data_IF_688422862674
#
_entry.id   IF_688422862674
#
_cell.length_a   1.000
_cell.length_b   1.000
_cell.length_c   1.000
_cell.angle_alpha   90.00
_cell.angle_beta   90.00
_cell.angle_gamma   90.00
#
_symmetry.space_group_name_H-M   'P 1'
#
loop_
_entity.id
_entity.type
_entity.pdbx_description
1 polymer ?
#
# COMPACT_ATOMS: atom_id res chain seq x y z
N UNK A 1 29.21 11.47 -17.16
CA UNK A 1 29.20 10.84 -15.79
C UNK A 1 29.67 9.48 -15.02
N UNK A 2 30.87 9.52 -14.63
CA UNK A 2 30.88 7.76 -13.73
C UNK A 2 30.14 7.10 -13.30
N UNK A 3 30.33 5.92 -13.93
CA UNK A 3 28.90 4.87 -13.96
C UNK A 3 28.98 4.49 -12.51
N UNK A 4 30.14 4.24 -12.06
CA UNK A 4 30.30 4.29 -10.13
C UNK A 4 29.79 5.50 -9.47
N UNK A 5 29.91 6.46 -10.06
CA UNK A 5 29.22 7.92 -9.31
C UNK A 5 27.36 7.79 -9.49
N UNK A 6 27.33 7.51 -10.73
CA UNK A 6 25.87 7.34 -10.83
C UNK A 6 25.42 6.03 -9.68
N UNK A 7 25.66 5.11 -9.65
CA UNK A 7 25.41 4.31 -9.08
C UNK A 7 25.62 4.24 -7.42
N UNK A 8 26.39 5.15 -6.92
CA UNK A 8 26.49 5.37 -5.65
C UNK A 8 25.23 6.35 -5.75
N UNK A 9 25.14 7.56 -6.06
CA UNK A 9 23.87 8.37 -6.05
C UNK A 9 22.76 7.74 -6.07
N UNK A 10 22.53 6.84 -7.10
CA UNK A 10 20.78 5.86 -7.15
C UNK A 10 20.80 4.98 -5.98
N UNK A 11 22.12 4.24 -5.48
CA UNK A 11 21.97 3.64 -4.02
C UNK A 11 21.11 4.52 -2.56
N UNK A 12 22.31 5.66 -2.90
CA UNK A 12 21.50 6.90 -1.48
C UNK A 12 20.53 7.29 -1.53
N UNK A 13 20.29 7.79 -2.64
CA UNK A 13 18.52 8.50 -2.59
C UNK A 13 17.48 8.06 -2.70
N UNK A 14 18.18 6.44 -2.87
CA UNK A 14 16.77 5.18 -2.90
C UNK A 14 16.89 5.18 -1.63
N UNK A 15 17.90 4.58 -1.06
CA UNK A 15 17.85 5.02 0.68
C UNK A 15 17.81 5.66 1.62
N UNK A 16 17.65 7.24 1.21
CA UNK A 16 16.54 8.27 1.99
C UNK A 16 15.47 8.15 1.56
N UNK A 17 15.03 8.21 0.11
CA UNK A 17 13.54 8.10 -0.12
C UNK A 17 12.87 6.75 0.75
N UNK A 18 13.87 5.58 1.35
CA UNK A 18 12.60 4.33 1.83
C UNK A 18 12.66 4.69 2.97
N UNK A 19 13.80 5.55 3.98
CA UNK A 19 13.71 5.93 5.38
C UNK A 19 12.63 7.05 5.30
N UNK A 20 12.49 8.19 4.39
CA UNK A 20 11.18 8.89 4.09
C UNK A 20 9.91 8.03 4.39
N UNK A 21 9.71 6.99 3.40
CA UNK A 21 8.83 6.52 3.29
C UNK A 21 7.86 5.59 5.01
N UNK A 22 9.07 5.45 5.44
CA UNK A 22 9.09 4.72 6.70
C UNK A 22 8.97 5.20 7.84
N UNK A 23 9.57 6.77 7.76
CA UNK A 23 9.16 7.64 8.90
C UNK A 23 7.92 8.02 8.25
N UNK A 24 7.50 8.71 7.12
CA UNK A 24 6.19 9.02 7.15
C UNK A 24 4.95 8.05 7.65
N UNK A 25 5.20 6.79 7.04
CA UNK A 25 4.36 5.90 7.61
C UNK A 25 4.00 5.58 8.94
N UNK A 26 5.03 5.75 9.90
CA UNK A 26 5.10 5.81 11.29
C UNK A 26 4.15 6.92 12.23
N UNK A 27 4.89 8.02 11.36
CA UNK A 27 4.17 9.42 11.71
C UNK A 27 2.67 9.13 11.63
N UNK A 28 2.11 8.97 10.36
CA UNK A 28 0.88 8.56 9.98
C UNK A 28 0.31 7.85 10.99
N UNK A 29 0.71 6.58 11.23
CA UNK A 29 -0.06 5.37 11.89
C UNK A 29 -0.34 6.01 13.72
N UNK A 30 0.95 6.98 13.98
CA UNK A 30 0.53 7.93 15.47
C UNK A 30 -0.42 8.65 15.22
N UNK A 31 -1.20 9.05 14.75
CA UNK A 31 -2.15 9.86 14.27
C UNK A 31 -3.79 8.57 14.03
N UNK A 32 -4.72 9.06 15.15
CA UNK A 32 -5.59 8.34 15.71
C UNK A 32 -6.75 8.37 14.59
N UNK A 33 -6.61 9.57 13.91
CA UNK A 33 -7.70 9.73 12.68
C UNK A 33 -7.83 8.85 11.20
N UNK A 34 -6.51 8.55 11.00
CA UNK A 34 -6.12 8.34 9.90
C UNK A 34 -6.03 6.41 10.15
N UNK A 35 -6.35 6.19 11.36
CA UNK A 35 -6.10 4.16 11.43
C UNK A 35 -7.98 4.22 11.57
N UNK A 36 -8.36 3.27 11.18
CA UNK A 36 -9.66 2.95 11.16
C UNK A 36 -10.08 1.70 12.42
N UNK A 37 -10.82 1.81 12.65
CA UNK A 37 -11.95 1.35 13.89
C UNK A 37 -11.54 -0.42 13.69
N UNK A 38 -11.92 -0.75 12.25
CA UNK A 38 -11.85 -2.46 12.37
C UNK A 38 -10.16 -2.62 11.87
N UNK A 39 -9.63 -1.96 11.98
CA UNK A 39 -7.61 -2.24 11.61
C UNK A 39 -7.61 -1.53 10.31
N UNK A 40 -6.62 -1.41 9.79
CA UNK A 40 -5.79 -0.83 8.51
C UNK A 40 -5.58 0.77 9.39
N UNK A 41 -5.53 1.62 7.73
CA UNK A 41 -5.16 2.87 7.60
C UNK A 41 -4.51 3.38 6.76
N UNK A 42 -4.84 4.35 6.39
CA UNK A 42 -4.16 5.28 5.63
C UNK A 42 -3.41 6.31 5.37
N UNK A 43 -2.19 6.32 4.92
CA UNK A 43 -0.92 7.37 5.16
C UNK A 43 -0.98 8.69 4.51
N UNK A 44 -0.34 9.88 4.49
CA UNK A 44 -0.10 10.77 3.40
C UNK A 44 0.77 10.80 3.07
N UNK A 45 0.79 10.41 2.00
CA UNK A 45 2.17 10.14 0.76
C UNK A 45 3.46 9.28 1.08
N UNK A 46 3.00 7.93 2.31
CA UNK A 46 3.74 7.64 2.63
C UNK A 46 4.63 7.01 1.26
N UNK A 47 3.64 6.46 0.16
CA UNK A 47 4.41 5.60 -0.67
C UNK A 47 4.84 6.27 -1.93
N UNK A 48 4.61 7.84 -1.88
CA UNK A 48 5.41 8.65 -3.01
C UNK A 48 6.78 8.48 -2.85
N UNK A 49 7.50 8.27 -1.79
CA UNK A 49 9.07 8.42 -2.14
C UNK A 49 9.45 7.17 -2.71
N UNK A 50 8.94 6.09 -2.73
CA UNK A 50 9.08 4.22 -3.08
C UNK A 50 8.76 4.79 -5.13
N UNK A 51 7.58 5.57 -5.19
CA UNK A 51 7.02 5.80 -6.48
C UNK A 51 8.04 6.38 -7.49
N UNK A 52 8.65 7.67 -6.52
CA UNK A 52 9.39 8.46 -7.20
C UNK A 52 10.85 7.55 -7.42
N UNK A 53 11.43 6.91 -6.87
CA UNK A 53 12.53 5.97 -7.25
C UNK A 53 12.10 5.32 -8.19
N UNK A 54 11.16 4.85 -8.54
CA UNK A 54 10.36 4.38 -9.87
C UNK A 54 10.78 5.35 -10.72
N UNK A 55 10.34 6.59 -11.04
CA UNK A 55 9.99 7.25 -11.64
C UNK A 55 10.95 7.85 -11.62
N UNK A 56 12.33 8.06 -10.91
CA UNK A 56 13.84 8.61 -11.65
C UNK A 56 14.52 8.07 -12.08
N UNK A 57 14.64 6.48 -11.57
CA UNK A 57 15.53 5.09 -11.96
C UNK A 57 15.15 4.02 -12.92
N UNK A 58 14.10 3.81 -12.95
CA UNK A 58 13.53 3.27 -13.97
C UNK A 58 12.46 2.14 -13.17
N UNK A 59 11.13 1.22 -13.83
CA UNK A 59 10.56 0.01 -13.27
C UNK A 59 11.62 -1.14 -12.18
N UNK A 60 12.99 -1.57 -13.27
CA UNK A 60 13.33 -2.24 -12.35
C UNK A 60 14.21 -2.20 -11.04
N UNK A 61 14.36 -0.92 -11.08
CA UNK A 61 15.27 -0.46 -9.96
C UNK A 61 13.82 0.07 -8.56
N UNK A 62 13.01 0.68 -9.48
CA UNK A 62 11.76 0.80 -8.60
C UNK A 62 11.01 -0.45 -7.85
N UNK A 63 11.05 -1.55 -8.52
CA UNK A 63 10.44 -2.87 -8.14
C UNK A 63 11.40 -3.48 -6.89
N UNK A 64 12.48 -3.63 -7.33
CA UNK A 64 13.61 -3.80 -5.94
C UNK A 64 13.85 -2.86 -4.98
N UNK A 65 13.83 -1.81 -5.04
CA UNK A 65 13.89 -0.49 -4.10
C UNK A 65 12.01 -1.26 -3.34
N UNK A 66 11.18 -1.11 -3.76
CA UNK A 66 9.49 -1.33 -3.78
C UNK A 66 9.69 -2.87 -2.45
N UNK A 67 10.47 -4.12 -3.33
CA UNK A 67 10.56 -5.07 -2.21
C UNK A 67 11.26 -5.07 -1.44
N UNK A 68 12.31 -4.05 -1.27
CA UNK A 68 13.51 -4.16 -0.38
C UNK A 68 12.26 -2.83 1.05
N UNK A 69 11.52 -2.23 0.37
CA UNK A 69 10.41 -1.60 1.06
C UNK A 69 9.32 -2.53 1.80
N UNK A 70 9.65 -3.47 1.34
CA UNK A 70 8.30 -4.66 1.92
C UNK A 70 9.07 -5.16 3.00
N UNK A 71 9.81 -5.24 3.18
CA UNK A 71 10.81 -6.18 4.48
C UNK A 71 11.26 -5.39 5.68
N UNK A 72 11.05 -3.34 5.39
CA UNK A 72 11.09 -2.49 6.04
C UNK A 72 9.85 -2.17 7.14
N UNK A 73 8.81 -2.33 6.07
CA UNK A 73 7.47 -2.68 6.55
C UNK A 73 6.96 -3.46 7.55
N UNK A 74 7.65 -5.11 7.05
CA UNK A 74 6.96 -6.28 7.59
C UNK A 74 8.12 -5.68 9.49
N UNK A 75 9.14 -5.45 9.40
CA UNK A 75 10.09 -4.93 10.44
C UNK A 75 9.09 -4.57 11.13
N UNK A 76 8.57 -2.86 10.70
CA UNK A 76 7.89 -1.94 11.14
C UNK A 76 6.50 -2.41 11.94
N UNK A 77 6.19 -3.52 11.47
CA UNK A 77 4.37 -4.14 11.83
C UNK A 77 4.99 -4.86 12.87
N UNK A 78 5.85 -5.36 12.94
CA UNK A 78 6.75 -6.39 14.24
C UNK A 78 6.70 -6.02 15.32
N UNK A 79 7.53 -4.44 15.10
CA UNK A 79 7.98 -3.94 16.56
C UNK A 79 7.26 -2.54 17.15
N UNK A 80 6.62 -2.00 15.75
CA UNK A 80 5.99 -0.58 16.08
C UNK A 80 4.42 -0.57 16.06
N UNK A 81 3.83 -1.51 15.81
CA UNK A 81 2.65 -1.79 15.39
C UNK A 81 1.79 -1.90 16.62
N UNK A 82 1.19 -1.06 17.47
CA UNK A 82 -0.20 -1.36 18.61
C UNK A 82 -0.58 -2.84 17.94
N UNK A 83 -0.40 -3.88 18.73
CA UNK A 83 -0.90 -5.03 18.00
C UNK A 83 -0.57 -5.33 16.52
N UNK A 84 0.74 -6.05 16.47
CA UNK A 84 1.34 -6.43 15.48
C UNK A 84 0.30 -7.67 14.35
N UNK A 85 0.09 -7.25 13.35
CA UNK A 85 -0.85 -8.12 12.38
C UNK A 85 -0.25 -9.28 12.12
N UNK A 86 1.11 -9.05 11.59
CA UNK A 86 1.90 -10.11 11.67
C UNK A 86 1.80 -10.84 12.93
N UNK A 87 2.04 -10.82 14.28
CA UNK A 87 2.31 -11.34 15.05
C UNK A 87 0.69 -12.18 15.43
N UNK A 88 -0.28 -11.73 15.33
CA UNK A 88 -1.00 -11.85 15.67
C UNK A 88 -1.79 -13.08 14.33
N UNK A 89 -1.02 -13.51 13.16
CA UNK A 89 -1.44 -14.11 12.26
C UNK A 89 -0.49 -15.46 12.43
N UNK A 90 0.79 -15.05 13.15
CA UNK A 90 1.57 -16.44 13.45
C UNK A 90 1.26 -16.68 15.25
N UNK A 91 0.50 -16.33 16.07
CA UNK A 91 0.06 -16.59 17.12
C UNK A 91 -1.04 -17.64 17.66
N UNK A 92 -0.63 -18.67 17.41
CA UNK A 92 -2.11 -20.15 17.79
C UNK A 92 -3.16 -19.44 18.47
N UNK A 93 -2.73 -18.98 19.54
CA UNK A 93 -4.41 -18.47 20.51
C UNK A 93 -4.85 -16.86 19.50
N UNK A 94 -4.35 -16.10 19.04
CA UNK A 94 -5.35 -15.03 18.21
C UNK A 94 -6.17 -15.63 17.32
N UNK A 95 -7.28 -14.83 17.17
CA UNK A 95 -8.52 -14.53 16.56
C UNK A 95 -7.94 -14.66 15.13
N UNK A 96 -7.29 -13.80 14.59
CA UNK A 96 -6.45 -13.63 13.39
C UNK A 96 -5.40 -15.08 12.89
N UNK A 97 -5.41 -16.45 13.90
CA UNK A 97 -4.70 -17.08 13.71
C UNK A 97 -5.44 -18.15 12.38
N UNK A 98 -5.09 -18.54 11.63
CA UNK A 98 -5.17 -19.29 9.92
C UNK A 98 -4.46 -20.52 9.58
N UNK A 99 -3.82 -20.65 10.70
CA UNK A 99 -2.34 -21.81 10.54
C UNK A 99 -1.06 -20.97 9.47
N UNK A 100 -0.10 -21.77 10.12
CA UNK A 100 0.86 -20.73 9.67
C UNK A 100 1.22 -21.25 7.93
N UNK A 101 0.44 -21.84 7.16
CA UNK A 101 0.57 -21.55 5.66
C UNK A 101 -0.12 -20.76 5.39
N UNK A 102 -1.46 -20.24 5.80
CA UNK A 102 -1.89 -18.96 5.49
C UNK A 102 -1.96 -17.78 5.81
N UNK A 103 -1.48 -18.03 6.86
CA UNK A 103 -0.14 -16.54 7.66
C UNK A 103 1.07 -16.72 6.56
N UNK A 104 1.64 -17.32 6.14
CA UNK A 104 2.57 -17.08 5.07
C UNK A 104 2.53 -16.44 3.20
N UNK A 105 1.18 -17.19 3.13
CA UNK A 105 0.45 -17.03 2.01
C UNK A 105 -0.28 -15.14 2.29
N UNK A 106 -0.41 -14.92 3.38
CA UNK A 106 -0.83 -13.29 3.75
C UNK A 106 0.22 -12.07 3.24
N UNK A 107 1.30 -13.18 4.60
CA UNK A 107 2.38 -12.06 4.47
C UNK A 107 3.11 -11.90 2.99
N UNK A 108 3.22 -12.99 1.80
CA UNK A 108 3.67 -12.71 0.59
C UNK A 108 2.59 -11.52 0.10
N UNK A 109 1.25 -12.05 -0.13
CA UNK A 109 0.37 -10.92 -0.82
C UNK A 109 0.17 -9.33 0.17
N UNK A 110 -0.01 -9.52 1.09
CA UNK A 110 -0.24 -8.16 1.68
C UNK A 110 1.12 -7.07 2.02
N UNK A 111 1.82 -8.14 1.70
CA UNK A 111 3.32 -7.24 2.39
C UNK A 111 3.98 -7.16 1.36
N UNK A 112 4.36 -8.36 0.93
CA UNK A 112 5.89 -8.34 -0.52
C UNK A 112 5.11 -7.79 -1.68
N UNK A 113 4.04 -8.84 -2.16
CA UNK A 113 3.33 -8.47 -3.07
C UNK A 113 2.64 -7.05 -3.41
N UNK A 114 1.92 -6.50 -2.35
CA UNK A 114 1.54 -5.27 -2.31
C UNK A 114 2.67 -3.84 -2.07
N UNK A 115 3.26 -4.07 -1.75
CA UNK A 115 4.63 -3.11 -1.40
C UNK A 115 5.49 -2.79 -2.87
N UNK A 116 5.79 -4.21 -3.13
CA UNK A 116 6.33 -4.24 -4.38
C UNK A 116 5.68 -3.50 -6.04
N UNK A 117 4.93 -3.72 -6.26
CA UNK A 117 3.95 -3.31 -7.40
C UNK A 117 4.08 -1.94 -7.31
N UNK A 118 4.22 -1.31 -5.95
CA UNK A 118 4.53 0.74 -6.04
C UNK A 118 5.77 0.51 -7.23
N UNK A 119 6.76 -0.21 -7.52
CA UNK A 119 7.55 -0.25 -8.42
C UNK A 119 7.30 0.28 -9.63
N UNK A 120 6.02 -0.46 -9.92
CA UNK A 120 5.52 0.27 -11.59
C UNK A 120 5.26 1.87 -11.48
N UNK A 121 5.55 2.52 -10.42
CA UNK A 121 5.08 4.38 -10.46
C UNK A 121 5.73 4.84 -11.66
N UNK A 122 6.79 4.86 -12.47
CA UNK A 122 7.22 5.01 -13.38
C UNK A 122 6.86 4.71 -14.63
N UNK A 123 5.69 3.34 -14.65
CA UNK A 123 5.69 2.71 -15.58
C UNK A 123 5.51 3.96 -17.19
N UNK A 124 4.79 5.19 -16.93
CA UNK A 124 4.24 6.40 -17.61
C UNK A 124 5.41 7.57 -18.20
N UNK A 125 6.61 7.59 -17.26
CA UNK A 125 7.80 8.59 -17.30
C UNK A 125 8.29 8.60 -18.66
N UNK A 126 8.29 8.02 -19.71
CA UNK A 126 8.78 7.88 -21.10
C UNK A 126 7.70 7.84 -22.25
N UNK A 127 6.55 7.76 -21.68
CA UNK A 127 5.26 7.10 -22.48
C UNK A 127 4.34 8.96 -22.88
N UNK A 128 4.23 9.55 -21.03
CA UNK A 128 3.69 10.75 -21.33
C UNK A 128 4.90 12.19 -21.09
N UNK A 129 4.14 12.95 -22.01
CA UNK A 129 5.29 13.91 -22.20
C UNK A 129 5.19 15.18 -20.75
N UNK A 130 4.09 15.32 -20.41
CA UNK A 130 3.70 15.76 -19.14
C UNK A 130 3.85 15.30 -18.13
N UNK A 131 5.11 15.59 -17.27
CA UNK A 131 5.99 14.67 -16.19
C UNK A 131 5.31 14.91 -14.88
N UNK A 132 4.38 16.01 -15.02
CA UNK A 132 3.04 15.71 -13.62
C UNK A 132 2.29 14.88 -13.69
N UNK A 133 1.52 14.78 -15.02
CA UNK A 133 0.57 13.73 -15.16
C UNK A 133 0.98 12.67 -15.61
N UNK A 134 2.89 12.15 -15.94
CA UNK A 134 3.03 10.81 -16.17
C UNK A 134 3.65 10.40 -14.34
N UNK A 135 3.71 11.24 -13.86
CA UNK A 135 4.08 10.91 -12.10
C UNK A 135 2.87 10.77 -11.52
N UNK A 136 1.84 11.65 -12.05
CA UNK A 136 0.41 11.05 -11.32
C UNK A 136 -0.19 10.31 -11.38
N UNK A 137 -0.17 9.83 -12.56
CA UNK A 137 -0.92 8.90 -13.11
C UNK A 137 0.03 7.53 -13.09
N UNK A 138 1.14 7.04 -12.63
CA UNK A 138 2.14 6.28 -12.82
C UNK A 138 1.66 6.29 -11.11
N UNK A 139 1.52 6.89 -10.13
CA UNK A 139 1.15 6.56 -8.75
C UNK A 139 -0.27 6.73 -8.33
N UNK A 140 -0.82 6.52 -8.97
CA UNK A 140 -2.75 6.17 -9.00
C UNK A 140 -2.94 4.64 -9.52
N UNK A 141 -1.81 4.28 -10.46
CA UNK A 141 -1.59 3.31 -11.48
C UNK A 141 -0.95 2.09 -10.10
N UNK A 142 0.09 2.11 -9.87
CA UNK A 142 1.27 1.68 -8.52
C UNK A 142 0.03 1.46 -7.22
N UNK A 143 -0.18 2.58 -6.55
CA UNK A 143 -1.44 2.34 -5.80
C UNK A 143 -2.81 1.34 -5.98
N UNK A 144 -3.65 1.79 -7.21
CA UNK A 144 -4.56 0.66 -7.65
C UNK A 144 -3.64 -0.56 -7.71
N UNK A 145 -2.79 -1.08 -8.44
CA UNK A 145 -2.18 -2.37 -8.40
C UNK A 145 -1.90 -2.83 -6.69
N UNK A 146 -1.61 -2.26 -5.98
CA UNK A 146 -1.17 -2.77 -4.52
C UNK A 146 -2.67 -2.56 -4.08
N UNK A 147 -4.19 -2.06 -4.46
CA UNK A 147 -5.60 -2.12 -3.62
C UNK A 147 -5.85 -3.56 -4.52
N UNK A 148 -5.88 -4.02 -5.63
CA UNK A 148 -5.96 -5.39 -6.05
C UNK A 148 -5.62 -6.05 -5.33
N UNK A 149 -4.05 -6.50 -4.94
CA UNK A 149 -3.08 -7.07 -4.10
C UNK A 149 -4.23 -7.12 -2.58
N UNK A 150 -4.53 -6.09 -2.02
CA UNK A 150 -5.34 -6.81 -0.61
C UNK A 150 -6.53 -7.00 -1.23
N UNK A 151 -7.49 -6.97 -2.21
CA UNK A 151 -8.98 -7.07 -2.61
C UNK A 151 -8.95 -8.50 -2.84
N UNK A 152 -7.54 -9.33 -3.88
CA UNK A 152 -7.32 -10.40 -3.63
C UNK A 152 -7.23 -11.49 -1.91
N UNK A 153 -6.06 -10.42 -1.89
CA UNK A 153 -6.10 -11.68 -0.18
C UNK A 153 -6.97 -10.97 0.63
N UNK A 154 -7.96 -10.36 0.59
CA UNK A 154 -9.00 -9.99 1.66
C UNK A 154 -10.00 -11.10 1.08
N UNK A 155 -10.41 -11.23 0.09
CA UNK A 155 -11.45 -12.35 -0.50
C UNK A 155 -11.06 -13.47 -0.42
N UNK A 156 -9.61 -14.13 -0.59
CA UNK A 156 -9.26 -15.21 -0.16
C UNK A 156 -9.09 -15.58 1.26
N UNK A 157 -8.90 -14.87 2.47
CA UNK A 157 -8.78 -15.00 3.38
C UNK A 157 -9.22 -14.63 4.37
N UNK A 158 -9.77 -13.50 4.29
CA UNK A 158 -10.65 -12.60 5.65
C UNK A 158 -12.27 -13.01 5.25
N UNK A 159 -12.91 -13.47 3.95
CA UNK A 159 -13.96 -13.17 3.88
C UNK A 159 -15.37 -13.92 4.87
N UNK A 160 -14.62 -14.49 5.70
CA UNK A 160 -15.12 -15.35 7.12
C UNK A 160 -16.02 -14.20 8.43
N UNK A 161 -15.16 -12.74 7.78
CA UNK A 161 -15.53 -11.55 8.68
C UNK A 161 -16.04 -10.74 8.27
N UNK A 162 -17.02 -10.98 6.95
CA UNK A 162 -17.56 -10.23 5.66
C UNK A 162 -19.06 -9.52 6.62
N UNK A 163 -19.68 -10.66 7.39
CA UNK A 163 -21.21 -10.59 8.00
C UNK A 163 -21.00 -9.73 9.50
N UNK A 164 -19.84 -10.15 9.78
CA UNK A 164 -19.46 -9.41 11.10
C UNK A 164 -19.23 -8.40 10.77
N UNK A 165 -18.20 -7.52 9.96
CA UNK A 165 -18.24 -6.19 9.19
C UNK A 165 -19.28 -5.66 8.59
N UNK A 166 -20.48 -6.08 7.92
CA UNK A 166 -21.59 -5.29 7.41
C UNK A 166 -22.50 -5.42 8.82
N UNK A 167 -22.44 -6.25 9.59
CA UNK A 167 -23.52 -5.77 10.93
C UNK A 167 -23.24 -4.84 11.64
N UNK A 168 -21.64 -4.18 11.69
CA UNK A 168 -21.45 -3.05 12.20
C UNK A 168 -22.46 -1.96 12.19
N UNK A 169 -22.82 -1.12 13.52
CA UNK A 169 -23.47 -0.06 13.45
C UNK A 169 -23.30 1.12 12.49
N UNK A 170 -22.42 1.38 11.90
CA UNK A 170 -21.45 2.31 11.21
C UNK A 170 -21.80 1.86 9.76
N UNK A 171 -22.01 1.09 9.23
CA UNK A 171 -22.92 0.42 7.95
C UNK A 171 -24.43 -0.05 8.29
N UNK A 172 -25.26 0.33 9.27
CA UNK A 172 -26.33 0.26 9.51
C UNK A 172 -27.98 0.19 8.00
N UNK A 173 -27.52 1.07 7.42
CA UNK A 173 -28.47 1.30 6.41
C UNK A 173 -27.71 0.28 5.30
N UNK A 174 -26.95 0.59 4.44
CA UNK A 174 -25.45 -0.34 3.69
C UNK A 174 -25.18 -1.41 3.88
N UNK A 175 -24.86 -1.53 5.38
CA UNK A 175 -24.63 -3.58 5.58
C UNK A 175 -26.08 -4.26 5.57
N UNK A 176 -27.00 -3.98 5.95
CA UNK A 176 -28.04 -4.41 6.06
C UNK A 176 -28.32 -4.75 4.35
N UNK A 177 -28.42 -4.09 3.21
CA UNK A 177 -28.88 -4.13 2.22
C UNK A 177 -27.58 -5.08 1.52
N UNK A 178 -26.48 -4.97 1.79
CA UNK A 178 -25.36 -5.86 1.25
C UNK A 178 -25.57 -7.19 2.07
N UNK A 179 -25.92 -7.84 3.08
CA UNK A 179 -26.13 -9.17 3.74
C UNK A 179 -27.44 -9.29 3.10
N UNK A 180 -28.61 -8.78 2.92
CA UNK A 180 -29.32 -9.34 2.28
C UNK A 180 -29.33 -9.65 0.84
N UNK A 181 -28.05 -8.52 -0.23
CA UNK A 181 -27.89 -9.43 -1.74
C UNK A 181 -27.15 -10.07 -1.74
N UNK A 182 -26.07 -10.18 -1.03
CA UNK A 182 -24.41 -11.33 -1.08
C UNK A 182 -25.17 -12.39 -0.32
N UNK A 183 -24.04 -13.34 -0.64
CA UNK A 183 -23.60 -14.62 0.24
C UNK A 183 -22.56 -15.15 -0.27
N UNK A 184 -21.88 -16.22 1.14
CA UNK A 184 -20.43 -16.93 0.44
C UNK A 184 -19.42 -16.29 -0.06
N UNK A 185 -19.04 -16.60 -1.39
CA UNK A 185 -18.32 -15.85 -1.73
C UNK A 185 -18.30 -14.65 -2.77
N UNK A 186 -19.70 -14.58 -3.17
CA UNK A 186 -19.90 -12.63 -3.55
C UNK A 186 -19.96 -11.78 -2.08
N UNK A 187 -19.98 -12.28 -1.04
CA UNK A 187 -19.96 -11.33 0.04
C UNK A 187 -19.13 -11.45 0.57
N UNK A 188 -17.89 -12.84 0.38
CA UNK A 188 -16.51 -12.31 0.61
C UNK A 188 -16.17 -11.29 -0.12
N UNK A 189 -15.98 -11.55 -1.66
CA UNK A 189 -15.56 -10.38 -2.54
C UNK A 189 -15.55 -8.94 -2.30
N UNK A 190 -17.14 -8.80 -2.16
CA UNK A 190 -17.67 -7.22 -1.69
C UNK A 190 -17.54 -6.70 -0.58
N UNK A 191 -17.13 -7.38 0.52
CA UNK A 191 -16.59 -7.18 1.80
C UNK A 191 -14.90 -6.97 1.86
N UNK A 192 -14.17 -7.48 0.58
CA UNK A 192 -12.73 -7.45 0.61
C UNK A 192 -12.41 -5.95 -0.26
N UNK A 193 -13.38 -5.86 -1.32
CA UNK A 193 -13.33 -4.70 -2.14
C UNK A 193 -13.47 -3.24 -1.04
N UNK A 194 -14.82 -3.16 -0.31
CA UNK A 194 -15.30 -2.16 0.28
C UNK A 194 -14.26 -1.89 2.02
N UNK A 195 -14.03 -3.02 2.78
CA UNK A 195 -12.86 -3.00 3.45
C UNK A 195 -11.51 -2.68 2.96
N UNK A 196 -10.96 -2.82 1.92
CA UNK A 196 -9.86 -2.30 1.91
C UNK A 196 -10.16 -1.07 0.65
N UNK A 197 -10.95 -0.71 0.11
CA UNK A 197 -11.69 0.42 -0.29
C UNK A 197 -11.58 1.53 0.79
N UNK A 198 -11.83 1.47 2.31
CA UNK A 198 -12.00 2.18 3.09
C UNK A 198 -10.87 3.02 3.26
N UNK A 199 -9.92 2.22 3.03
CA UNK A 199 -7.98 2.84 3.50
C UNK A 199 -7.58 3.19 2.07
N UNK A 200 -7.79 2.37 0.61
CA UNK A 200 -6.79 2.33 -0.16
C UNK A 200 -7.03 3.42 -1.10
N UNK A 201 -8.87 3.91 -1.19
CA UNK A 201 -9.15 5.04 -1.88
C UNK A 201 -8.64 6.64 -1.02
N UNK A 202 -8.72 6.58 -0.24
CA UNK A 202 -8.35 7.78 0.42
C UNK A 202 -6.57 7.55 -0.07
N UNK A 203 -6.07 6.82 -0.02
CA UNK A 203 -4.38 6.59 -0.06
C UNK A 203 -4.03 7.31 -1.64
N UNK A 204 -4.62 6.74 -2.29
CA UNK A 204 -4.41 6.87 -3.93
C UNK A 204 -5.17 8.20 -3.90
N UNK A 205 -6.17 8.85 -3.38
CA UNK A 205 -6.42 10.39 -3.93
C UNK A 205 -5.73 11.47 -3.13
N UNK A 206 -5.29 10.99 -2.14
CA UNK A 206 -4.11 12.09 -0.98
C UNK A 206 -2.79 11.99 -1.62
N UNK A 207 -1.98 10.30 -2.04
CA UNK A 207 -0.62 10.11 -2.60
C UNK A 207 -0.80 11.28 -3.95
N UNK A 208 -1.84 10.63 -4.65
CA UNK A 208 -1.52 11.22 -6.31
C UNK A 208 -1.62 13.03 -6.49
N UNK A 209 -2.62 13.40 -5.78
CA UNK A 209 -2.30 14.65 -5.67
C UNK A 209 -0.91 15.15 -5.40
N UNK A 210 -0.42 14.75 -3.87
CA UNK A 210 1.38 15.61 -3.88
C UNK A 210 2.10 14.55 -4.69
N UNK A 211 1.96 13.73 -5.55
CA UNK A 211 2.55 13.37 -6.87
C UNK A 211 2.65 14.15 -8.04
N UNK A 212 1.34 14.78 -8.34
CA UNK A 212 0.98 16.02 -9.06
C UNK A 212 1.41 17.27 -8.62
N UNK A 213 1.61 17.77 -6.76
CA UNK A 213 1.93 18.56 -6.48
C UNK A 213 3.53 18.85 -6.89
N UNK A 214 4.07 17.42 -6.49
CA UNK A 214 5.54 17.37 -6.45
C UNK A 214 6.32 17.42 -8.36
N UNK A 215 5.28 16.95 -9.15
CA UNK A 215 5.36 16.90 -10.16
C UNK A 215 5.83 18.01 -11.13
N UNK A 216 5.02 19.08 -10.33
CA UNK A 216 4.62 20.80 -11.17
C UNK A 216 5.78 21.58 -10.56
N UNK A 217 6.49 21.27 -9.31
CA UNK A 217 7.37 22.43 -8.49
C UNK A 217 8.81 21.26 -8.30
N UNK A 218 8.84 20.18 -8.51
CA UNK A 218 10.25 19.65 -7.98
C UNK A 218 10.90 19.77 -9.26
N UNK A 219 12.24 20.37 -9.61
CA UNK A 219 13.12 20.52 -10.60
C UNK A 219 13.86 19.57 -10.39
N UNK A 220 14.11 18.33 -9.54
CA UNK A 220 14.21 16.84 -9.36
C UNK A 220 14.28 16.29 -10.57
N UNK A 221 13.01 16.21 -10.94
CA UNK A 221 12.14 15.47 -11.87
C UNK A 221 12.62 15.95 -13.33
N UNK A 222 12.94 17.23 -13.61
CA UNK A 222 13.55 17.57 -14.91
C UNK A 222 15.04 17.36 -15.54
N UNK A 223 15.49 16.43 -14.39
CA UNK A 223 17.15 16.29 -14.32
C UNK A 223 17.51 14.44 -14.67
N UNK A 224 15.81 14.03 -14.80
CA UNK A 224 15.58 12.75 -14.40
C UNK A 224 15.10 12.23 -16.16
#
# INVERSE_FOLDING_TARGET
MNQTKFNTQRLTTSAVMLALAAILAMVCALIPFLNLPFGGGFTVASMLPIVLISYMYGIKWGLFSAGVYSLIQIVMDLYLGKGSTIMALFTPNSDDFMGYGVAVAILIIDYLVAYTVLGFGGVFRKKIKNKTLALALGTALALFLRYVAHIISGFIFYGAWAEWFFSQENFYSVGGWILDSFSGQGLAFVYSVFYNGLYMIPEIILTTLAAALIGKYAKILTKA
#
